data_IF_199504909158
#
_entry.id   IF_199504909158
#
_cell.length_a   1.000
_cell.length_b   1.000
_cell.length_c   1.000
_cell.angle_alpha   90.00
_cell.angle_beta   90.00
_cell.angle_gamma   90.00
#
_symmetry.space_group_name_H-M   'P 1'
#
loop_
_entity.id
_entity.type
_entity.pdbx_description
1 polymer ?
#
# COMPACT_ATOMS: atom_id res chain seq x y z
N UNK A 1 4.96 6.16 -6.31
CA UNK A 1 3.59 4.85 -6.79
C UNK A 1 4.48 3.46 -7.25
N UNK A 2 5.44 3.95 -8.46
CA UNK A 2 5.95 3.29 -9.50
C UNK A 2 7.30 2.33 -8.68
N UNK A 3 7.65 2.98 -7.72
CA UNK A 3 9.10 2.14 -6.64
C UNK A 3 7.98 1.60 -5.85
N UNK A 4 7.09 1.83 -5.06
CA UNK A 4 5.90 0.81 -4.57
C UNK A 4 5.53 0.02 -5.50
N UNK A 5 5.42 -0.08 -6.67
CA UNK A 5 4.79 -1.28 -7.09
C UNK A 5 5.45 -2.01 -8.05
N UNK A 6 7.02 -1.76 -7.74
CA UNK A 6 8.16 -2.32 -8.41
C UNK A 6 8.64 -3.13 -6.91
N UNK A 7 8.86 -3.03 -6.00
CA UNK A 7 9.49 -3.43 -4.73
C UNK A 7 8.33 -3.81 -3.69
N UNK A 8 7.53 -3.47 -3.98
CA UNK A 8 6.33 -3.78 -2.51
C UNK A 8 5.29 -4.57 -3.06
N UNK A 9 4.47 -4.04 -3.78
CA UNK A 9 3.39 -4.41 -4.64
C UNK A 9 3.95 -6.72 -4.45
N UNK A 10 4.31 -7.22 -5.06
CA UNK A 10 5.10 -8.73 -4.87
C UNK A 10 4.05 -9.25 -4.05
N UNK A 11 4.75 -8.44 -2.61
CA UNK A 11 4.03 -9.16 -1.16
C UNK A 11 3.48 -8.34 -0.92
N UNK A 12 3.00 -6.89 -0.70
CA UNK A 12 1.93 -6.25 -0.02
C UNK A 12 0.98 -6.10 -0.48
N UNK A 13 0.65 -6.33 -2.02
CA UNK A 13 -0.29 -6.20 -2.90
C UNK A 13 -0.26 -4.68 -3.15
N UNK A 14 -1.21 -4.26 -4.49
CA UNK A 14 -1.61 -2.69 -4.80
C UNK A 14 -2.20 -2.30 -3.77
N UNK A 15 -3.50 -2.92 -2.65
CA UNK A 15 -4.27 -1.49 -1.62
C UNK A 15 -3.55 -1.79 -0.75
N UNK A 16 -2.16 -2.57 0.14
CA UNK A 16 -1.35 -2.80 0.52
C UNK A 16 -2.60 -3.85 1.72
N UNK A 17 -2.90 -5.09 1.49
CA UNK A 17 -3.28 -5.41 1.88
C UNK A 17 -2.64 -7.28 2.42
N UNK A 18 -1.66 -7.02 1.64
CA UNK A 18 -0.35 -8.19 2.27
C UNK A 18 -1.25 -9.06 1.47
N UNK A 19 -1.64 -9.46 0.22
CA UNK A 19 -1.99 -10.56 -0.61
C UNK A 19 -1.18 -10.39 -1.72
N UNK A 20 -0.32 -9.98 -2.06
CA UNK A 20 0.92 -9.78 -3.08
C UNK A 20 0.62 -11.42 -4.01
N UNK A 21 1.09 -11.18 -5.28
CA UNK A 21 1.46 -12.51 -5.86
C UNK A 21 1.95 -13.86 -5.21
N UNK A 22 3.20 -13.25 -4.22
CA UNK A 22 4.16 -14.53 -3.80
C UNK A 22 3.10 -14.39 -2.50
N UNK A 23 2.04 -14.30 -2.18
CA UNK A 23 2.02 -14.61 -0.85
C UNK A 23 0.97 -15.22 -1.38
N UNK A 24 0.27 -15.24 -2.55
CA UNK A 24 -0.46 -16.51 -2.81
C UNK A 24 -0.24 -17.41 -3.31
N UNK A 25 1.44 -17.63 -3.55
CA UNK A 25 2.06 -18.74 -3.83
C UNK A 25 2.65 -19.53 -3.03
N UNK A 26 2.42 -18.89 -1.70
CA UNK A 26 2.84 -19.65 -0.03
C UNK A 26 3.83 -19.19 0.85
N UNK A 27 4.20 -17.95 0.41
CA UNK A 27 5.19 -17.14 0.93
C UNK A 27 4.11 -16.34 1.94
N UNK A 28 5.29 -16.07 3.09
CA UNK A 28 4.44 -15.55 4.33
C UNK A 28 3.76 -14.09 4.18
N UNK A 29 2.83 -14.20 4.81
CA UNK A 29 1.55 -12.85 4.45
C UNK A 29 2.46 -11.71 4.90
N UNK A 30 2.61 -10.96 4.75
CA UNK A 30 2.99 -9.78 5.67
C UNK A 30 1.73 -9.05 6.50
N UNK A 31 2.03 -8.35 7.15
CA UNK A 31 0.61 -7.35 7.72
C UNK A 31 0.21 -6.59 6.76
N UNK A 32 -1.52 -6.21 6.74
CA UNK A 32 -1.95 -5.01 6.18
C UNK A 32 -1.60 -4.07 6.74
N UNK A 33 -1.09 -3.09 6.32
CA UNK A 33 -1.16 -1.59 6.64
C UNK A 33 -2.19 -0.90 6.57
N UNK A 34 -3.73 -1.72 6.48
CA UNK A 34 -5.02 -1.85 7.27
C UNK A 34 -5.01 -1.89 8.69
N UNK A 35 -4.16 -2.67 9.39
CA UNK A 35 -4.45 -2.41 10.54
C UNK A 35 -4.27 -1.03 11.27
N UNK A 36 -5.13 -1.36 12.35
CA UNK A 36 -4.72 -0.56 13.57
C UNK A 36 -3.56 0.61 13.70
N UNK A 37 -2.46 -0.48 14.28
CA UNK A 37 -1.35 -0.70 15.03
C UNK A 37 -0.73 0.19 14.10
N UNK A 38 -0.57 0.23 12.48
CA UNK A 38 0.07 0.61 11.35
C UNK A 38 -0.34 1.45 10.88
N UNK A 39 -1.07 2.15 11.01
CA UNK A 39 -2.42 3.36 11.18
C UNK A 39 -1.48 4.64 12.17
N UNK A 40 -1.31 3.74 13.39
CA UNK A 40 -0.82 5.09 14.10
C UNK A 40 0.70 5.21 14.42
N UNK A 41 1.31 4.21 13.74
CA UNK A 41 2.62 4.45 13.69
C UNK A 41 3.54 5.54 12.91
N UNK A 42 4.57 6.02 14.04
CA UNK A 42 4.75 7.05 12.77
C UNK A 42 5.61 7.46 11.22
N UNK A 43 5.56 7.58 10.40
CA UNK A 43 5.75 7.47 9.42
C UNK A 43 7.08 7.25 8.99
N UNK A 44 7.89 7.38 10.07
CA UNK A 44 9.76 7.10 9.88
C UNK A 44 9.85 5.37 10.72
N UNK A 45 8.42 4.87 10.91
CA UNK A 45 8.68 3.96 10.93
C UNK A 45 8.77 2.59 10.11
N UNK A 46 7.98 3.03 8.75
CA UNK A 46 8.08 2.01 7.64
C UNK A 46 9.28 2.53 6.86
N UNK A 47 9.71 3.52 6.89
CA UNK A 47 11.33 3.81 6.31
C UNK A 47 12.19 3.15 7.49
N UNK A 48 12.51 2.59 8.94
CA UNK A 48 13.09 1.83 9.50
C UNK A 48 12.89 0.79 8.88
N UNK A 49 11.44 0.17 8.92
CA UNK A 49 11.81 -1.30 7.85
C UNK A 49 11.93 -1.90 6.90
N UNK A 50 11.77 -0.49 5.94
CA UNK A 50 12.33 -0.56 4.37
C UNK A 50 13.96 -0.48 4.14
N UNK A 51 14.57 0.23 5.48
CA UNK A 51 15.77 0.13 5.55
C UNK A 51 16.52 -0.94 6.32
N UNK A 52 16.06 -1.68 7.19
CA UNK A 52 16.59 -2.41 7.90
C UNK A 52 16.16 -3.98 7.84
N UNK A 53 15.23 -3.83 7.45
CA UNK A 53 14.53 -4.91 6.86
C UNK A 53 13.41 -5.35 8.36
N UNK A 54 12.91 -6.70 8.23
CA UNK A 54 11.70 -6.80 9.53
C UNK A 54 11.47 -8.52 9.22
N UNK A 55 11.60 -9.26 10.30
CA UNK A 55 11.17 -11.09 10.20
C UNK A 55 12.04 -11.34 8.53
N UNK A 56 10.91 -12.34 7.48
CA UNK A 56 11.43 -12.29 6.11
C UNK A 56 11.67 -11.21 5.12
N UNK A 57 10.64 -10.02 5.71
CA UNK A 57 11.46 -9.53 4.87
C UNK A 57 12.72 -8.30 4.85
N UNK A 58 13.16 -8.45 3.37
CA UNK A 58 14.48 -7.90 3.50
C UNK A 58 14.72 -6.59 3.70
N UNK A 59 16.20 -6.31 4.17
CA UNK A 59 16.54 -4.71 3.38
C UNK A 59 15.98 -4.33 1.95
N UNK A 60 15.53 -2.97 2.10
CA UNK A 60 15.38 -2.70 0.48
C UNK A 60 16.36 -1.51 0.25
N UNK A 61 17.11 -0.96 1.31
CA UNK A 61 18.57 0.11 1.34
C UNK A 61 19.43 0.33 0.20
N UNK A 62 19.83 -1.41 -0.28
CA UNK A 62 21.10 -0.97 -1.46
C UNK A 62 19.80 -1.12 -3.06
N UNK A 63 18.86 -1.13 -2.98
CA UNK A 63 18.14 -1.47 -4.32
C UNK A 63 17.25 0.54 -4.04
N UNK A 64 17.36 1.04 -3.00
CA UNK A 64 15.47 1.79 -2.94
C UNK A 64 16.32 2.96 -2.42
N UNK A 65 16.85 4.12 -3.00
CA UNK A 65 17.25 5.61 -2.29
C UNK A 65 16.93 6.13 -1.26
N UNK A 66 17.35 6.57 0.20
CA UNK A 66 16.39 7.44 0.62
C UNK A 66 15.16 8.35 0.58
N UNK A 67 15.36 8.84 -0.81
CA UNK A 67 14.43 10.00 -1.05
C UNK A 67 13.12 8.75 -1.65
N UNK A 68 13.20 7.63 -2.33
CA UNK A 68 12.33 6.95 -3.01
C UNK A 68 11.84 6.22 -1.67
N UNK A 69 12.59 5.65 -0.36
CA UNK A 69 11.90 5.54 0.43
C UNK A 69 11.14 5.97 1.36
N UNK A 70 11.38 7.35 1.37
CA UNK A 70 10.36 8.15 2.07
C UNK A 70 9.33 8.43 1.29
N UNK A 71 9.36 8.62 -0.26
CA UNK A 71 8.16 8.59 -1.17
C UNK A 71 7.12 7.19 -1.10
N UNK A 72 8.26 6.06 -0.71
CA UNK A 72 7.29 5.08 -0.53
C UNK A 72 6.59 5.08 0.86
N UNK A 73 6.91 5.48 1.74
CA UNK A 73 6.38 5.38 3.10
C UNK A 73 5.07 6.59 3.07
N UNK A 74 5.34 7.64 2.64
CA UNK A 74 4.43 8.56 2.20
C UNK A 74 2.64 7.56 1.41
N UNK A 75 3.17 6.99 0.60
CA UNK A 75 2.44 6.53 -0.55
C UNK A 75 1.77 5.48 0.12
N UNK A 76 2.22 4.57 1.05
CA UNK A 76 1.88 3.93 1.74
C UNK A 76 0.50 4.83 3.01
N UNK A 77 0.64 5.99 3.48
CA UNK A 77 0.04 6.62 4.19
C UNK A 77 -1.02 6.84 3.38
N UNK A 78 -0.85 6.72 1.71
CA UNK A 78 -2.40 7.34 0.57
C UNK A 78 -2.80 6.23 0.74
N UNK A 79 -2.37 5.07 0.60
CA UNK A 79 -3.33 3.72 1.02
C UNK A 79 -3.96 3.33 2.13
N UNK A 80 -3.55 3.61 3.29
CA UNK A 80 -4.25 4.08 4.68
C UNK A 80 -5.54 5.17 4.54
N UNK A 81 -5.23 5.99 3.82
CA UNK A 81 -6.35 6.97 4.06
C UNK A 81 -7.33 6.75 2.97
N UNK A 82 -7.09 5.47 1.66
CA UNK A 82 -7.98 5.59 0.58
C UNK A 82 -8.69 4.44 1.42
N UNK A 83 -8.55 4.24 2.52
CA UNK A 83 -9.44 2.67 2.39
C UNK A 83 -10.22 3.50 4.66
N UNK A 84 -9.53 4.43 4.91
CA UNK A 84 -10.15 5.17 6.30
C UNK A 84 -10.72 6.24 5.82
N UNK A 85 -11.00 7.16 4.87
CA UNK A 85 -11.64 8.55 4.93
C UNK A 85 -13.11 8.66 5.61
N UNK A 86 -12.79 9.51 6.54
CA UNK A 86 -14.36 10.17 6.76
C UNK A 86 -14.87 10.40 6.60
N UNK A 87 -15.86 10.71 6.02
CA UNK A 87 -17.25 10.69 5.62
C UNK A 87 -17.72 12.31 5.44
N UNK A 88 -17.41 13.09 6.65
CA UNK A 88 -17.21 14.04 6.87
C UNK A 88 -16.35 14.96 6.57
N UNK A 89 -15.21 14.34 5.96
CA UNK A 89 -14.63 15.20 5.09
C UNK A 89 -14.04 14.97 3.55
N UNK A 90 -15.82 14.54 2.90
CA UNK A 90 -15.77 14.03 1.80
C UNK A 90 -16.73 15.68 0.96
N UNK A 91 -16.21 15.59 -0.08
CA UNK A 91 -17.10 16.58 -0.70
C UNK A 91 -18.80 15.39 -1.01
N UNK A 92 -19.73 16.74 -0.84
CA UNK A 92 -20.51 16.10 -1.83
C UNK A 92 -20.75 15.30 -2.96
N UNK A 93 -19.67 16.07 -4.21
CA UNK A 93 -19.79 14.81 -5.24
C UNK A 93 -19.08 13.68 -4.82
N UNK A 94 -18.05 13.95 -3.95
CA UNK A 94 -17.47 11.95 -3.71
C UNK A 94 -18.14 11.54 -3.01
N UNK A 95 -19.38 11.91 -2.00
CA UNK A 95 -20.03 10.94 -1.52
C UNK A 95 -21.58 10.62 -2.53
N UNK A 96 -21.97 11.14 -3.51
CA UNK A 96 -22.39 11.25 -4.46
C UNK A 96 -21.64 9.81 -5.62
N UNK A 97 -20.18 10.18 -5.36
CA UNK A 97 -19.68 8.78 -6.21
C UNK A 97 -19.23 7.70 -5.70
N UNK A 98 -19.76 7.44 -4.11
CA UNK A 98 -19.66 6.08 -4.03
C UNK A 98 -21.07 5.32 -3.51
N UNK A 99 -22.12 5.94 -3.83
CA UNK A 99 -23.06 5.61 -4.08
C UNK A 99 -23.53 5.09 -5.61
N UNK A 100 -22.84 5.88 -6.41
CA UNK A 100 -23.00 5.66 -7.78
C UNK A 100 -22.15 3.96 -8.31
N UNK A 101 -22.85 3.51 -9.24
CA UNK A 101 -22.51 2.34 -9.47
C UNK A 101 -20.99 1.79 -9.69
N UNK A 102 -20.73 0.87 -9.52
CA UNK A 102 -19.39 0.78 -10.06
C UNK A 102 -18.95 0.54 -11.50
N UNK A 103 -18.13 1.25 -12.18
CA UNK A 103 -17.70 0.81 -13.86
C UNK A 103 -17.29 -0.13 -13.94
N UNK A 104 -17.79 -0.30 -15.40
CA UNK A 104 -17.12 -1.73 -15.89
C UNK A 104 -15.28 -2.10 -15.70
N UNK A 105 -15.01 -3.17 -15.29
CA UNK A 105 -13.41 -3.26 -15.06
C UNK A 105 -12.85 -2.97 -16.46
N UNK A 106 -12.09 -1.68 -16.64
CA UNK A 106 -11.15 -1.50 -18.17
C UNK A 106 -10.37 -3.15 -18.29
N UNK A 107 -10.58 -3.68 -19.28
CA UNK A 107 -9.75 -4.93 -19.58
C UNK A 107 -8.07 -4.59 -19.83
N UNK A 108 -7.74 -3.65 -19.94
CA UNK A 108 -6.48 -2.96 -19.98
C UNK A 108 -5.63 -2.82 -18.68
N UNK A 109 -6.90 -2.83 -17.75
CA UNK A 109 -6.04 -2.28 -16.01
C UNK A 109 -6.27 -3.74 -15.23
N UNK A 110 -7.13 -4.73 -16.12
CA UNK A 110 -6.69 -6.11 -15.76
C UNK A 110 -5.51 -6.64 -15.76
N UNK A 111 -4.76 -5.98 -16.35
CA UNK A 111 -3.36 -7.01 -16.25
C UNK A 111 -2.02 -6.49 -15.35
N UNK A 112 -2.41 -5.85 -14.74
CA UNK A 112 -1.41 -5.21 -13.57
C UNK A 112 -1.31 -6.16 -12.30
N UNK A 113 -0.35 -6.43 -11.68
CA UNK A 113 -0.40 -7.63 -10.75
C UNK A 113 -0.66 -6.90 -9.34
#
# INVERSE_FOLDING_TARGET
RERYNIYCTPCHGQTGEGRGMVVRRGYKQPTSYHEERLRQVPIGYFFDVMTKGFGVMPSYAPQVPPEDRWAIAAYIRALQLSQHVEAASLTPEQLAALDAPAAAPHAAGAAHP
#
